data_IF_941379861577
#
_entry.id   IF_941379861577
#
_cell.length_a   1.000
_cell.length_b   1.000
_cell.length_c   1.000
_cell.angle_alpha   90.00
_cell.angle_beta   90.00
_cell.angle_gamma   90.00
#
_symmetry.space_group_name_H-M   'P 1'
#
loop_
_entity.id
_entity.type
_entity.pdbx_description
1 polymer ?
#
# COMPACT_ATOMS: atom_id res chain seq x y z
N UNK A 1 -15.70 -11.84 20.54
CA UNK A 1 -16.09 -10.33 20.08
C UNK A 1 -15.27 -9.45 20.50
N UNK A 2 -14.62 -9.25 19.88
CA UNK A 2 -13.11 -8.40 19.65
C UNK A 2 -12.78 -7.50 18.62
N UNK A 3 -13.62 -6.26 18.81
CA UNK A 3 -13.53 -5.10 17.60
C UNK A 3 -11.99 -4.69 17.89
N UNK A 4 -11.31 -4.95 16.32
CA UNK A 4 -9.83 -4.34 15.95
C UNK A 4 -10.11 -3.06 15.15
N UNK A 5 -10.00 -2.35 15.72
CA UNK A 5 -10.01 -1.00 15.85
C UNK A 5 -8.18 -0.93 14.65
N UNK A 6 -8.36 -0.38 13.48
CA UNK A 6 -7.42 -0.17 12.43
C UNK A 6 -7.59 1.57 12.67
N UNK A 7 -5.96 1.83 13.06
CA UNK A 7 -5.33 3.56 13.18
C UNK A 7 -4.96 3.62 11.58
N UNK A 8 -5.14 4.51 10.88
CA UNK A 8 -4.60 5.09 9.78
C UNK A 8 -4.14 6.12 10.65
N UNK A 9 -2.57 6.45 10.31
CA UNK A 9 -1.92 7.46 10.68
C UNK A 9 -0.52 6.82 11.21
N UNK A 10 0.76 6.72 10.50
CA UNK A 10 1.68 6.73 11.08
C UNK A 10 2.21 6.95 12.30
N UNK A 11 2.07 5.86 13.13
CA UNK A 11 2.84 5.50 14.44
C UNK A 11 3.34 4.12 14.09
N UNK A 12 4.81 4.24 13.99
CA UNK A 12 5.57 3.32 14.85
C UNK A 12 6.96 4.21 15.73
N UNK A 13 6.06 4.18 17.29
CA UNK A 13 6.47 4.84 18.68
C UNK A 13 6.94 3.66 19.09
N UNK A 14 8.30 3.32 19.29
CA UNK A 14 8.61 2.65 21.16
C UNK A 14 7.94 2.43 21.38
N UNK A 15 7.86 0.67 21.27
CA UNK A 15 7.07 0.05 22.56
C UNK A 15 8.57 0.00 23.38
N UNK A 16 8.71 0.23 24.35
CA UNK A 16 9.74 -0.13 25.35
C UNK A 16 8.97 -0.24 26.29
N UNK A 17 9.55 -1.15 27.92
CA UNK A 17 9.52 -1.67 29.12
C UNK A 17 8.93 -3.28 28.77
N UNK A 18 9.61 -3.93 29.55
CA UNK A 18 10.48 -4.14 30.54
C UNK A 18 11.15 -5.47 30.50
N UNK A 19 12.60 -5.36 31.44
CA UNK A 19 13.40 -6.50 31.90
C UNK A 19 12.59 -7.83 32.14
N UNK A 20 13.25 -9.15 31.31
CA UNK A 20 13.45 -9.92 31.66
C UNK A 20 14.39 -10.70 31.19
N UNK A 21 15.90 -10.91 32.53
CA UNK A 21 17.41 -10.87 32.39
C UNK A 21 17.26 -12.76 32.06
N UNK A 22 17.05 -13.17 31.02
CA UNK A 22 17.28 -14.49 30.34
C UNK A 22 18.28 -14.11 29.65
N UNK A 23 20.13 -14.75 30.07
CA UNK A 23 20.73 -15.04 28.92
C UNK A 23 20.11 -15.20 27.31
N UNK A 24 20.32 -13.84 26.31
CA UNK A 24 19.26 -14.14 25.30
C UNK A 24 21.15 -14.64 24.43
N UNK A 25 21.39 -15.74 24.05
CA UNK A 25 22.52 -15.92 22.75
C UNK A 25 22.73 -15.14 21.82
N UNK A 26 23.67 -14.73 21.73
CA UNK A 26 23.90 -13.42 20.41
C UNK A 26 23.68 -13.79 19.00
N UNK A 27 22.73 -14.25 18.90
CA UNK A 27 21.97 -14.36 17.34
C UNK A 27 20.57 -14.29 17.55
N UNK A 28 19.92 -13.41 18.25
CA UNK A 28 18.38 -13.08 18.09
C UNK A 28 18.35 -11.64 16.89
N UNK A 29 18.46 -11.69 16.15
CA UNK A 29 17.87 -10.28 15.63
C UNK A 29 16.59 -9.95 15.62
N UNK A 30 16.25 -9.22 16.85
CA UNK A 30 15.27 -8.73 16.55
C UNK A 30 14.18 -8.49 15.41
N UNK A 31 14.74 -8.95 14.43
CA UNK A 31 14.19 -8.11 12.92
C UNK A 31 14.90 -9.53 11.92
N UNK A 32 13.47 -9.90 11.29
CA UNK A 32 13.95 -11.19 9.92
C UNK A 32 14.41 -10.15 8.99
N UNK A 33 15.92 -10.25 8.91
CA UNK A 33 16.55 -9.77 7.56
C UNK A 33 15.95 -9.77 6.44
N UNK A 34 14.61 -10.72 6.00
CA UNK A 34 14.19 -11.08 5.25
C UNK A 34 12.91 -9.91 4.55
N UNK A 35 12.64 -9.38 5.86
CA UNK A 35 11.95 -8.34 5.12
C UNK A 35 12.53 -6.71 5.06
N UNK A 36 13.93 -6.86 5.20
CA UNK A 36 15.06 -5.88 4.90
C UNK A 36 14.59 -4.97 3.33
N UNK A 37 14.20 -3.62 3.85
CA UNK A 37 14.09 -2.65 2.73
C UNK A 37 14.70 -1.88 2.10
N UNK A 38 15.70 -2.22 2.79
CA UNK A 38 17.32 -1.24 2.41
C UNK A 38 17.81 -1.40 0.89
N UNK A 39 17.74 -0.37 -0.15
CA UNK A 39 18.28 -0.26 -1.58
C UNK A 39 16.50 -0.32 -1.97
N UNK A 40 15.76 0.04 -1.98
CA UNK A 40 14.65 0.47 -2.94
C UNK A 40 14.67 1.76 -3.18
N UNK A 41 15.96 2.56 -2.99
CA UNK A 41 16.13 4.02 -3.79
C UNK A 41 15.27 4.78 -3.85
N UNK A 42 14.02 4.40 -2.64
CA UNK A 42 12.69 5.84 -2.62
C UNK A 42 12.22 5.20 -1.40
N UNK A 43 10.91 5.83 -1.89
CA UNK A 43 9.69 5.59 -0.29
C UNK A 43 8.54 4.30 -0.21
N UNK A 44 8.56 3.80 0.55
CA UNK A 44 7.28 3.22 0.43
C UNK A 44 5.90 3.57 1.13
N UNK A 45 5.18 3.52 0.58
CA UNK A 45 4.03 4.44 1.23
C UNK A 45 2.74 3.82 1.75
N UNK A 46 2.83 2.63 0.96
CA UNK A 46 1.09 1.25 1.60
C UNK A 46 2.31 0.14 1.51
N UNK A 47 1.41 -0.57 2.77
CA UNK A 47 1.70 -2.21 2.81
C UNK A 47 0.36 -2.53 2.95
N UNK A 48 0.54 -3.92 2.65
CA UNK A 48 -1.36 -3.74 2.31
C UNK A 48 -1.27 -5.40 2.89
N UNK A 49 -2.15 -6.17 3.64
CA UNK A 49 -2.63 -7.42 3.72
C UNK A 49 -4.10 -7.80 3.25
N UNK A 50 -4.05 -8.58 2.32
CA UNK A 50 -5.39 -9.00 1.73
C UNK A 50 -4.72 -10.61 1.58
N UNK A 51 -6.12 -11.33 1.81
CA UNK A 51 -6.18 -12.82 1.90
C UNK A 51 -4.55 -13.51 2.47
N UNK A 52 -4.31 -12.84 3.45
CA UNK A 52 -2.92 -13.59 3.95
C UNK A 52 -1.76 -13.26 3.19
N UNK A 53 -1.59 -12.62 1.81
CA UNK A 53 -0.50 -12.19 1.09
C UNK A 53 -0.18 -10.70 1.72
N UNK A 54 1.02 -10.44 1.30
CA UNK A 54 1.56 -9.22 2.08
C UNK A 54 2.19 -8.40 0.65
N UNK A 55 1.40 -7.18 0.27
CA UNK A 55 1.81 -6.23 -0.60
C UNK A 55 2.56 -5.01 -0.21
N UNK A 56 3.22 -4.55 -0.87
CA UNK A 56 3.82 -3.22 -0.80
C UNK A 56 3.92 -2.17 -2.03
N UNK A 57 3.62 -0.89 -1.62
CA UNK A 57 3.82 0.05 -3.09
C UNK A 57 4.46 1.12 -2.87
N UNK A 58 5.10 1.92 -3.88
CA UNK A 58 5.32 3.20 -3.32
C UNK A 58 6.19 3.83 -4.40
N UNK A 59 7.31 5.01 -4.22
CA UNK A 59 7.94 5.41 -4.56
C UNK A 59 9.06 4.82 -4.60
N UNK A 60 9.81 3.73 -4.65
CA UNK A 60 10.75 3.28 -5.46
C UNK A 60 11.35 2.63 -6.63
N UNK A 61 12.71 2.53 -6.80
CA UNK A 61 12.77 1.88 -8.14
C UNK A 61 14.11 1.34 -8.22
N UNK A 62 14.02 0.42 -7.48
CA UNK A 62 15.50 -0.54 -7.58
C UNK A 62 14.84 -1.44 -6.10
N UNK A 63 15.32 -2.83 -5.84
CA UNK A 63 15.08 -3.46 -4.92
C UNK A 63 16.60 -4.19 -4.74
N UNK A 64 17.28 -4.65 -3.71
CA UNK A 64 18.45 -5.01 -4.25
C UNK A 64 19.58 -5.27 -5.18
N UNK A 65 19.30 -3.89 -5.34
CA UNK A 65 19.76 -3.86 -7.35
C UNK A 65 19.68 -4.06 -8.38
N UNK A 66 18.22 -4.26 -8.93
CA UNK A 66 17.16 -4.85 -9.69
C UNK A 66 16.26 -3.40 -9.57
N UNK A 67 16.69 -2.90 -11.19
CA UNK A 67 16.00 -1.73 -11.25
C UNK A 67 14.66 -1.80 -12.32
N UNK A 68 14.08 -3.26 -12.28
CA UNK A 68 13.32 -3.90 -13.24
C UNK A 68 11.66 -4.01 -12.23
N UNK A 69 11.90 -3.72 -10.95
CA UNK A 69 10.99 -3.76 -10.39
C UNK A 69 10.19 -3.25 -10.18
N UNK A 70 8.47 -3.59 -10.58
CA UNK A 70 7.37 -2.48 -10.12
C UNK A 70 7.15 -1.97 -8.73
N UNK A 71 6.35 -0.88 -8.72
CA UNK A 71 6.28 0.01 -7.75
C UNK A 71 4.84 -0.39 -6.88
N UNK A 72 4.63 -1.39 -7.31
CA UNK A 72 4.04 -2.70 -6.76
C UNK A 72 4.26 -4.23 -6.11
N UNK A 73 5.26 -4.37 -5.23
CA UNK A 73 5.55 -5.71 -4.55
C UNK A 73 4.48 -6.53 -3.72
N UNK A 74 4.80 -7.51 -4.08
CA UNK A 74 4.11 -8.95 -2.94
C UNK A 74 5.53 -9.33 -2.23
N UNK A 75 4.93 -9.67 -1.22
CA UNK A 75 6.00 -11.14 -0.38
C UNK A 75 5.61 -12.22 -1.16
N UNK A 76 6.83 -13.05 -1.09
CA UNK A 76 6.36 -14.58 -1.91
C UNK A 76 7.20 -15.40 -0.29
N UNK A 77 7.54 -14.91 0.42
CA UNK A 77 8.20 -15.81 2.14
C UNK A 77 9.31 -15.69 1.90
N UNK A 78 10.24 -15.14 0.42
CA UNK A 78 11.46 -14.93 0.94
C UNK A 78 12.04 -13.71 0.17
N UNK A 79 11.41 -13.02 -0.74
CA UNK A 79 11.88 -11.50 -0.97
C UNK A 79 10.39 -10.93 -1.55
N UNK A 80 10.78 -9.76 -1.66
CA UNK A 80 9.64 -8.37 -2.39
C UNK A 80 9.97 -9.25 -3.78
N UNK A 81 9.17 -9.03 -4.43
CA UNK A 81 8.79 -9.45 -5.71
C UNK A 81 7.61 -8.66 -6.85
N UNK A 82 7.76 -8.16 -7.89
CA UNK A 82 7.00 -7.70 -8.85
C UNK A 82 5.53 -8.23 -8.46
N UNK A 83 4.65 -7.34 -8.05
CA UNK A 83 3.46 -8.50 -8.12
C UNK A 83 2.40 -8.50 -9.35
N UNK A 84 2.74 -7.31 -10.01
CA UNK A 84 2.78 -7.38 -11.93
C UNK A 84 3.48 -6.50 -12.31
N UNK A 85 2.54 -6.24 -13.64
CA UNK A 85 3.71 -5.04 -14.68
C UNK A 85 3.78 -3.86 -13.86
N UNK A 86 4.98 -2.97 -14.04
CA UNK A 86 5.27 -1.68 -13.55
C UNK A 86 3.77 -0.89 -14.03
N UNK A 87 2.80 -0.25 -13.34
CA UNK A 87 2.61 1.08 -14.18
C UNK A 87 3.05 2.28 -13.70
N UNK A 88 4.06 2.89 -13.47
CA UNK A 88 4.39 3.86 -12.95
C UNK A 88 3.31 4.38 -12.26
N UNK A 89 3.31 3.87 -10.68
CA UNK A 89 2.35 4.54 -9.79
C UNK A 89 3.33 5.70 -9.49
N UNK A 90 3.07 6.85 -10.13
CA UNK A 90 3.81 8.42 -10.00
C UNK A 90 2.25 9.21 -9.08
N UNK A 91 3.06 10.24 -8.55
CA UNK A 91 2.13 11.01 -7.63
C UNK A 91 0.37 11.13 -7.99
N UNK A 92 0.10 10.71 -8.84
CA UNK A 92 -1.23 10.83 -9.43
C UNK A 92 -1.93 9.45 -9.27
N UNK A 93 -1.52 8.52 -8.30
CA UNK A 93 -2.17 7.51 -8.06
C UNK A 93 -2.63 6.97 -6.39
N UNK A 94 -3.45 6.85 -5.78
CA UNK A 94 -3.32 6.35 -4.26
C UNK A 94 -4.00 4.87 -4.35
N UNK A 95 -3.29 4.06 -3.46
CA UNK A 95 -3.78 2.59 -3.38
C UNK A 95 -4.21 2.62 -2.08
N UNK A 96 -5.46 1.78 -1.93
CA UNK A 96 -6.44 1.83 -0.42
C UNK A 96 -7.10 -0.04 -0.70
N UNK A 97 -7.31 -0.08 0.94
CA UNK A 97 -8.71 -1.38 1.01
C UNK A 97 -9.34 -0.95 1.18
N UNK A 98 -10.69 -1.59 0.54
CA UNK A 98 -11.85 -1.37 0.35
C UNK A 98 -12.23 -2.62 0.09
N UNK A 99 -13.28 -3.04 1.05
CA UNK A 99 -13.93 -4.64 1.48
C UNK A 99 -13.04 -5.76 1.13
N UNK A 100 -11.89 -5.28 1.69
CA UNK A 100 -10.53 -6.55 1.70
C UNK A 100 -9.59 -6.71 0.60
N UNK A 101 -10.13 -5.64 -0.46
CA UNK A 101 -9.20 -6.10 -1.50
C UNK A 101 -8.47 -4.21 -2.08
N UNK A 102 -7.60 -4.66 -2.58
CA UNK A 102 -6.44 -3.48 -3.27
C UNK A 102 -6.98 -2.86 -3.94
N UNK A 103 -7.33 -1.75 -4.02
CA UNK A 103 -8.01 -0.66 -4.96
C UNK A 103 -7.09 0.40 -5.59
N UNK A 104 -6.71 0.89 -6.58
CA UNK A 104 -5.94 2.35 -7.05
C UNK A 104 -6.75 3.45 -7.89
N UNK A 105 -6.83 4.42 -7.78
CA UNK A 105 -7.42 5.72 -7.89
C UNK A 105 -6.62 6.11 -8.46
N UNK A 106 -6.38 6.59 -9.63
CA UNK A 106 -5.83 7.50 -10.73
C UNK A 106 -6.37 8.79 -11.01
N UNK A 107 -5.53 9.73 -11.00
CA UNK A 107 -6.01 11.09 -10.91
C UNK A 107 -5.15 11.62 -12.18
N UNK A 108 -5.33 11.63 -13.71
CA UNK A 108 -4.36 12.44 -14.65
C UNK A 108 -4.76 13.35 -15.23
N UNK A 109 -4.28 14.73 -15.55
CA UNK A 109 -4.84 15.48 -16.91
C UNK A 109 -4.63 14.82 -18.22
N UNK A 110 -4.15 13.93 -18.10
CA UNK A 110 -4.21 13.50 -19.63
C UNK A 110 -5.31 12.43 -19.83
N UNK A 111 -5.59 12.18 -20.73
CA UNK A 111 -7.00 11.15 -21.63
C UNK A 111 -6.86 9.56 -21.10
N UNK A 112 -5.49 9.13 -20.17
CA UNK A 112 -5.61 8.32 -19.93
C UNK A 112 -6.02 7.62 -18.44
N UNK A 113 -6.66 8.46 -17.75
CA UNK A 113 -6.87 8.09 -16.43
C UNK A 113 -7.68 6.93 -16.59
N UNK A 114 -7.42 6.15 -15.79
CA UNK A 114 -7.86 4.03 -15.29
C UNK A 114 -9.16 4.17 -14.16
N UNK A 115 -9.15 6.07 -13.91
CA UNK A 115 -10.65 5.88 -12.69
C UNK A 115 -10.14 4.97 -11.37
N UNK A 116 -11.09 4.81 -10.91
CA UNK A 116 -11.26 3.36 -10.21
C UNK A 116 -10.60 2.11 -10.22
N UNK A 117 -9.63 0.85 -10.51
CA UNK A 117 -9.27 0.01 -10.61
C UNK A 117 -9.08 -0.88 -9.37
N UNK A 118 -9.33 -2.12 -9.34
CA UNK A 118 -9.18 -3.01 -8.44
C UNK A 118 -8.05 -4.22 -8.77
N UNK A 119 -7.25 -4.61 -8.03
CA UNK A 119 -6.03 -6.00 -7.91
C UNK A 119 -6.80 -7.04 -7.95
N UNK A 120 -6.34 -8.04 -8.99
CA UNK A 120 -7.00 -9.16 -9.34
C UNK A 120 -6.26 -10.61 -8.32
N UNK A 121 -4.77 -10.14 -8.38
CA UNK A 121 -3.73 -10.96 -7.71
C UNK A 121 -2.75 -10.96 -9.09
N UNK A 122 -3.26 -10.75 -10.31
CA UNK A 122 -2.74 -10.91 -11.21
C UNK A 122 -2.25 -9.74 -11.85
N UNK A 123 -3.36 -8.69 -12.16
CA UNK A 123 -3.43 -7.57 -13.05
C UNK A 123 -4.74 -6.39 -12.34
N UNK A 124 -4.92 -5.25 -12.96
CA UNK A 124 -5.77 -3.99 -12.77
C UNK A 124 -6.93 -4.28 -12.96
N UNK A 125 -7.83 -4.37 -12.82
CA UNK A 125 -9.52 -4.63 -14.06
C UNK A 125 -9.98 -2.90 -13.62
N UNK A 126 -10.56 -2.39 -14.51
CA UNK A 126 -11.48 -1.31 -14.22
C UNK A 126 -12.51 -1.28 -13.89
N UNK A 127 -13.07 -0.92 -12.75
CA UNK A 127 -14.10 -0.57 -11.76
C UNK A 127 -15.30 0.58 -12.13
N UNK A 128 -14.65 1.61 -12.52
CA UNK A 128 -14.66 2.29 -12.92
C UNK A 128 -14.16 3.78 -13.60
N UNK A 129 -14.54 3.82 -15.01
CA UNK A 129 -13.57 4.95 -15.58
C UNK A 129 -13.39 6.48 -15.84
N UNK A 130 -14.60 6.75 -14.69
CA UNK A 130 -14.75 8.22 -14.33
C UNK A 130 -13.45 9.10 -14.54
N UNK A 131 -13.14 10.41 -14.71
CA UNK A 131 -12.49 11.16 -14.76
C UNK A 131 -12.23 11.77 -12.96
N UNK A 132 -11.92 11.17 -12.01
CA UNK A 132 -11.68 12.11 -11.00
C UNK A 132 -10.50 13.27 -10.95
N UNK A 133 -10.95 14.68 -10.88
CA UNK A 133 -10.26 15.83 -10.71
C UNK A 133 -10.07 16.24 -9.47
N UNK A 134 -8.71 16.27 -9.07
CA UNK A 134 -8.24 17.12 -8.20
C UNK A 134 -6.97 16.33 -7.45
N UNK A 135 -6.82 17.10 -6.34
CA UNK A 135 -5.36 16.35 -5.55
C UNK A 135 -6.25 15.35 -4.54
N UNK A 136 -6.39 14.25 -4.73
CA UNK A 136 -7.06 13.54 -3.66
C UNK A 136 -5.92 13.33 -2.49
N UNK A 137 -5.93 13.07 -1.31
CA UNK A 137 -5.21 13.47 -0.17
C UNK A 137 -5.24 11.97 0.45
N UNK A 138 -6.75 11.64 0.88
CA UNK A 138 -7.20 10.97 1.72
C UNK A 138 -8.28 9.86 1.03
N UNK A 139 -8.28 8.78 1.40
CA UNK A 139 -9.84 7.58 0.94
C UNK A 139 -10.24 6.95 2.29
N UNK A 140 -11.31 6.80 2.63
CA UNK A 140 -11.86 6.14 4.13
C UNK A 140 -13.42 5.82 3.36
N UNK A 141 -13.20 4.40 3.98
CA UNK A 141 -14.82 3.86 4.12
C UNK A 141 -15.68 3.96 5.03
N UNK A 142 -16.54 4.10 4.51
CA UNK A 142 -17.51 4.60 5.90
C UNK A 142 -18.79 3.88 5.65
N UNK A 143 -19.89 3.17 6.48
CA UNK A 143 -21.12 3.02 5.51
C UNK A 143 -21.44 2.08 4.80
N UNK A 144 -20.01 1.55 3.88
CA UNK A 144 -20.16 1.31 2.65
C UNK A 144 -19.79 1.99 1.30
N UNK A 145 -19.78 3.40 1.96
CA UNK A 145 -19.49 4.40 0.92
C UNK A 145 -18.30 4.12 0.82
N UNK A 146 -17.55 4.58 -0.31
CA UNK A 146 -15.83 4.84 -0.56
C UNK A 146 -16.29 6.82 -0.36
N UNK A 147 -15.11 7.44 0.24
CA UNK A 147 -14.91 8.46 0.74
C UNK A 147 -13.89 9.43 0.03
N UNK A 148 -13.72 9.62 -1.07
CA UNK A 148 -12.80 10.41 -1.50
C UNK A 148 -12.22 12.26 -0.45
N UNK A 149 -10.88 12.50 0.06
CA UNK A 149 -10.96 13.03 0.42
C UNK A 149 -9.94 13.94 -0.43
N UNK A 150 -10.65 15.01 -1.30
CA UNK A 150 -9.72 16.03 -2.39
C UNK A 150 -9.71 17.19 -1.31
N UNK A 151 -8.27 18.45 -1.90
CA UNK A 151 -7.76 19.69 -0.97
C UNK A 151 -9.18 20.67 -0.76
N UNK A 152 -10.32 20.68 -1.52
CA UNK A 152 -11.60 21.75 -1.51
C UNK A 152 -12.95 21.09 -1.31
N UNK A 153 -13.12 20.06 -0.95
CA UNK A 153 -14.20 19.30 -1.49
C UNK A 153 -14.62 17.63 -0.65
N UNK A 154 -14.98 17.35 0.30
CA UNK A 154 -15.24 15.78 0.21
C UNK A 154 -16.06 15.17 -1.31
N UNK A 155 -15.63 14.20 -1.71
CA UNK A 155 -16.49 13.64 -2.80
C UNK A 155 -16.92 12.27 -2.35
N UNK A 156 -18.29 11.62 -2.14
CA UNK A 156 -18.67 10.71 -2.00
C UNK A 156 -19.02 9.75 -3.02
N UNK A 157 -18.25 8.28 -3.14
CA UNK A 157 -18.28 8.01 -4.46
C UNK A 157 -19.17 6.36 -3.61
N UNK A 158 -20.14 5.95 -4.82
CA UNK A 158 -20.95 4.59 -4.13
C UNK A 158 -20.43 3.23 -5.57
N UNK A 159 -19.65 3.05 -4.90
CA UNK A 159 -18.71 1.84 -5.79
C UNK A 159 -19.56 0.04 -5.11
#
# INVERSE_FOLDING_TARGET
>A
MREKILFSGLIILFVLHTMAIAQVGENESYYDDRFYWGGLGGSVENLFEVDGELYMSGRFHTYRGDHSISDFLKWNGERWVSAGKKQNLDNTSFLFLYNDEIHKISYSDLDNNEGLTKWTGEEWEVVNSDNYYGWLRDTESFEGDLILGVLLIGLVIRI
#
